data_IF_819964027452
#
_entry.id   IF_819964027452
#
_cell.length_a   1.000
_cell.length_b   1.000
_cell.length_c   1.000
_cell.angle_alpha   90.00
_cell.angle_beta   90.00
_cell.angle_gamma   90.00
#
_symmetry.space_group_name_H-M   'P 1'
#
loop_
_entity.id
_entity.type
_entity.pdbx_description
1 polymer ?
#
# COMPACT_ATOMS: atom_id res chain seq x y z
N UNK A 1 7.32 19.71 22.35
CA UNK A 1 6.36 19.71 21.83
C UNK A 1 5.07 18.41 21.84
N UNK A 2 4.78 17.85 23.30
CA UNK A 2 3.91 16.98 23.42
C UNK A 2 2.55 17.25 21.95
N UNK A 3 2.60 16.09 21.46
CA UNK A 3 1.46 15.75 20.23
C UNK A 3 0.28 15.08 20.85
N UNK A 4 -0.31 15.81 21.04
CA UNK A 4 -1.71 15.28 22.50
C UNK A 4 -2.68 15.08 21.44
N UNK A 5 -3.39 13.82 21.32
CA UNK A 5 -4.14 13.37 20.67
C UNK A 5 -5.68 13.73 20.94
N UNK A 6 -6.38 14.38 20.21
CA UNK A 6 -7.90 15.10 21.17
C UNK A 6 -8.54 13.95 20.91
N UNK A 7 -9.72 13.93 21.62
CA UNK A 7 -11.09 12.87 21.36
C UNK A 7 -11.50 12.86 20.04
N UNK A 8 -11.52 14.42 19.28
CA UNK A 8 -11.91 14.46 18.11
C UNK A 8 -10.95 13.69 16.89
N UNK A 9 -9.64 14.08 17.13
CA UNK A 9 -8.26 13.29 15.98
C UNK A 9 -8.83 11.39 16.07
N UNK A 10 -9.20 10.62 17.92
CA UNK A 10 -9.27 9.42 17.71
C UNK A 10 -10.70 8.73 17.47
N UNK A 11 -11.60 9.82 17.16
CA UNK A 11 -13.02 9.62 16.16
C UNK A 11 -12.58 9.96 15.11
N UNK A 12 -12.13 10.67 14.04
CA UNK A 12 -11.59 10.68 12.37
C UNK A 12 -10.63 9.65 12.61
N UNK A 13 -9.88 8.62 13.04
CA UNK A 13 -8.95 7.88 13.11
C UNK A 13 -9.93 6.51 13.22
N UNK A 14 -11.03 6.66 14.29
CA UNK A 14 -11.72 4.85 13.88
C UNK A 14 -12.67 5.24 12.65
N UNK A 15 -13.18 6.49 12.02
CA UNK A 15 -13.86 6.82 10.78
C UNK A 15 -12.97 6.26 9.72
N UNK A 16 -11.76 6.57 9.42
CA UNK A 16 -10.70 6.55 8.70
C UNK A 16 -10.76 4.72 8.71
N UNK A 17 -10.57 4.39 9.42
CA UNK A 17 -10.17 2.70 9.66
C UNK A 17 -11.47 2.00 9.18
N UNK A 18 -12.24 2.61 9.94
CA UNK A 18 -13.37 2.18 9.13
C UNK A 18 -14.02 1.81 8.00
N UNK A 19 -13.42 3.31 7.18
CA UNK A 19 -13.32 3.63 5.71
C UNK A 19 -12.79 2.63 5.02
N UNK A 20 -11.60 2.43 5.64
CA UNK A 20 -10.27 2.14 5.09
C UNK A 20 -10.92 0.21 4.88
N UNK A 21 -10.92 -0.30 6.40
CA UNK A 21 -11.45 -1.57 6.25
C UNK A 21 -12.68 -1.76 5.41
N UNK A 22 -13.46 -1.51 6.07
CA UNK A 22 -15.00 -1.53 5.64
C UNK A 22 -14.95 -1.87 4.06
N UNK A 23 -14.59 -0.14 3.42
CA UNK A 23 -14.41 0.27 1.90
C UNK A 23 -13.90 -1.20 0.82
N UNK A 24 -12.47 -1.56 1.47
CA UNK A 24 -11.64 -2.73 0.95
C UNK A 24 -12.56 -3.90 1.10
N UNK A 25 -12.62 -4.46 2.55
CA UNK A 25 -13.84 -6.07 2.35
C UNK A 25 -15.08 -5.84 1.40
N UNK A 26 -16.00 -4.52 1.53
CA UNK A 26 -16.70 -4.39 0.93
C UNK A 26 -16.28 -4.60 -1.07
N UNK A 27 -15.78 -4.17 -1.33
CA UNK A 27 -15.21 -4.03 -2.53
C UNK A 27 -14.26 -5.63 -3.00
N UNK A 28 -13.52 -6.15 -1.68
CA UNK A 28 -13.02 -7.91 -2.16
C UNK A 28 -14.34 -8.32 -2.39
N UNK A 29 -14.91 -8.49 -1.65
CA UNK A 29 -16.18 -9.28 -1.27
C UNK A 29 -17.40 -9.36 -3.15
N UNK A 30 -17.12 -7.76 -3.45
CA UNK A 30 -17.31 -7.48 -5.00
C UNK A 30 -17.31 -7.86 -5.69
N UNK A 31 -15.55 -7.93 -5.81
CA UNK A 31 -14.86 -8.59 -7.34
C UNK A 31 -14.92 -10.11 -7.10
N UNK A 32 -14.77 -10.61 -6.00
CA UNK A 32 -15.07 -12.22 -5.41
C UNK A 32 -16.36 -12.85 -6.29
N UNK A 33 -17.46 -11.62 -6.44
CA UNK A 33 -18.53 -12.11 -6.64
C UNK A 33 -18.28 -12.21 -8.26
N UNK A 34 -17.81 -11.39 -8.69
CA UNK A 34 -16.98 -11.67 -10.24
C UNK A 34 -15.80 -12.60 -10.80
N UNK A 35 -15.92 -13.62 -9.90
CA UNK A 35 -14.07 -14.63 -10.12
C UNK A 35 -12.82 -13.98 -10.25
N UNK A 36 -12.98 -12.66 -9.58
CA UNK A 36 -11.64 -12.40 -9.82
C UNK A 36 -10.97 -12.01 -7.93
N UNK A 37 -9.82 -12.29 -7.82
CA UNK A 37 -8.87 -12.43 -6.55
C UNK A 37 -9.73 -10.85 -5.68
N UNK A 38 -9.97 -10.81 -4.64
CA UNK A 38 -10.00 -10.30 -3.65
C UNK A 38 -9.80 -9.18 -3.89
N UNK A 39 -7.95 -9.26 -3.94
CA UNK A 39 -7.01 -8.58 -3.58
C UNK A 39 -7.27 -7.14 -4.55
N UNK A 40 -7.63 -7.34 -6.12
CA UNK A 40 -8.14 -6.04 -6.65
C UNK A 40 -8.86 -5.85 -6.16
N UNK A 41 -9.78 -5.73 -5.36
CA UNK A 41 -10.97 -5.02 -5.32
C UNK A 41 -10.71 -4.14 -3.70
N UNK A 42 -9.68 -4.69 -3.31
CA UNK A 42 -9.29 -3.83 -2.07
C UNK A 42 -8.11 -2.95 -2.31
N UNK A 43 -7.18 -2.94 -3.37
CA UNK A 43 -6.51 -2.19 -4.36
C UNK A 43 -7.46 -1.24 -4.21
N UNK A 44 -8.70 -1.17 -5.55
CA UNK A 44 -9.57 -0.81 -5.80
C UNK A 44 -10.26 0.18 -5.02
N UNK A 45 -10.39 -0.32 -4.10
CA UNK A 45 -10.96 1.32 -2.91
C UNK A 45 -10.14 1.69 -2.49
N UNK A 46 -8.62 0.84 -2.06
CA UNK A 46 -7.70 2.15 -1.55
C UNK A 46 -7.32 3.17 -2.77
N UNK A 47 -7.61 3.05 -3.87
CA UNK A 47 -7.18 4.04 -4.96
C UNK A 47 -8.35 5.15 -5.04
N UNK A 48 -10.25 4.67 -4.81
CA UNK A 48 -10.80 5.11 -4.91
C UNK A 48 -10.86 6.26 -3.65
N UNK A 49 -10.10 6.03 -2.23
CA UNK A 49 -10.64 6.28 -0.79
C UNK A 49 -9.49 7.41 -0.71
N UNK A 50 -8.28 6.99 -1.34
CA UNK A 50 -6.82 7.78 -1.55
C UNK A 50 -7.07 9.12 -2.48
N UNK A 51 -5.85 9.84 -1.95
CA UNK A 51 -5.73 10.82 -2.56
C UNK A 51 -6.11 10.76 -4.44
N UNK A 52 -5.68 9.82 -4.85
CA UNK A 52 -5.74 9.66 -6.39
C UNK A 52 -7.18 9.83 -6.94
N UNK A 53 -8.26 9.68 -6.01
CA UNK A 53 -10.07 9.55 -6.30
C UNK A 53 -10.71 10.58 -5.48
N UNK A 54 -10.45 10.40 -4.05
CA UNK A 54 -11.07 11.09 -3.01
C UNK A 54 -10.53 12.43 -2.76
N UNK A 55 -8.94 12.37 -2.92
CA UNK A 55 -8.40 13.72 -2.99
C UNK A 55 -8.55 14.68 -4.08
N UNK A 56 -8.98 14.25 -5.47
CA UNK A 56 -8.73 15.00 -6.58
C UNK A 56 -10.38 15.25 -6.51
N UNK A 57 -11.23 14.39 -6.34
CA UNK A 57 -13.07 15.28 -6.71
C UNK A 57 -13.48 15.73 -5.22
N UNK A 58 -12.68 15.11 -3.94
CA UNK A 58 -13.74 15.78 -2.86
C UNK A 58 -12.18 16.28 -1.81
N UNK A 59 -11.38 17.13 -1.93
CA UNK A 59 -9.91 17.38 -1.23
C UNK A 59 -10.75 17.95 0.43
N UNK A 60 -11.52 18.91 0.32
CA UNK A 60 -12.31 18.71 1.83
C UNK A 60 -12.57 17.62 2.83
N UNK A 61 -13.13 16.50 1.93
CA UNK A 61 -13.55 15.75 2.91
C UNK A 61 -12.30 14.30 2.93
N UNK A 62 -11.45 14.74 1.91
CA UNK A 62 -10.25 13.94 1.98
C UNK A 62 -9.13 14.47 3.08
N UNK A 63 -8.79 15.30 3.27
CA UNK A 63 -8.19 15.97 4.41
C UNK A 63 -8.59 15.92 5.80
N UNK A 64 -10.30 16.13 5.76
CA UNK A 64 -10.84 15.64 7.33
C UNK A 64 -10.83 14.41 7.52
N UNK A 65 -10.85 13.32 6.77
CA UNK A 65 -10.70 11.99 6.96
C UNK A 65 -9.25 11.30 7.20
N UNK A 66 -8.16 11.88 6.11
CA UNK A 66 -7.32 11.72 6.14
C UNK A 66 -6.26 12.95 5.82
N UNK A 67 -6.08 13.37 7.15
CA UNK A 67 -5.10 14.51 7.11
C UNK A 67 -3.81 14.12 6.72
N UNK A 68 -3.07 14.89 6.18
CA UNK A 68 -1.68 14.70 5.87
C UNK A 68 -0.80 15.15 6.84
N UNK A 69 -0.94 15.51 7.91
CA UNK A 69 -0.14 16.17 8.29
C UNK A 69 -0.59 16.17 10.06
N UNK A 70 0.34 15.73 11.36
CA UNK A 70 -0.04 16.34 12.70
C UNK A 70 0.05 15.07 13.54
N UNK A 71 -0.91 14.55 14.36
CA UNK A 71 -0.43 13.67 15.15
C UNK A 71 -0.92 12.19 14.58
N UNK A 72 -2.46 12.70 13.77
CA UNK A 72 -2.66 11.34 13.87
C UNK A 72 -2.45 11.04 11.59
N UNK A 73 -1.85 11.47 11.04
CA UNK A 73 -1.19 11.14 10.30
C UNK A 73 0.20 10.33 10.53
N UNK A 74 1.20 9.78 11.59
CA UNK A 74 2.07 9.88 12.27
C UNK A 74 0.94 8.04 13.22
N UNK A 75 0.34 8.53 13.67
CA UNK A 75 -0.69 6.91 14.35
C UNK A 75 -1.31 6.25 13.44
N UNK A 76 -1.93 6.71 11.94
CA UNK A 76 -2.18 5.99 10.61
C UNK A 76 -0.75 5.28 9.82
N UNK A 77 -0.09 6.35 9.69
CA UNK A 77 1.14 5.61 9.41
C UNK A 77 1.91 3.78 10.08
N UNK A 78 1.72 4.45 11.29
CA UNK A 78 2.29 3.53 12.15
C UNK A 78 0.83 2.08 12.58
N UNK A 79 0.23 2.36 11.63
CA UNK A 79 -0.85 1.54 11.97
C UNK A 79 -0.66 0.37 10.53
N UNK A 80 -0.76 1.30 9.46
CA UNK A 80 -0.51 0.96 8.34
C UNK A 80 1.46 0.35 8.30
N UNK A 81 2.40 0.64 9.18
CA UNK A 81 3.50 -0.01 8.86
C UNK A 81 3.26 -1.33 9.86
N UNK A 82 2.60 -1.17 10.63
CA UNK A 82 2.30 -2.70 11.87
C UNK A 82 1.38 -3.02 10.50
N UNK A 83 0.48 -3.07 10.25
CA UNK A 83 0.01 -3.73 9.00
C UNK A 83 0.32 -4.55 8.11
N UNK A 84 1.56 -3.77 7.44
CA UNK A 84 2.34 -4.57 6.41
C UNK A 84 3.27 -5.41 7.17
N UNK A 85 3.81 -4.87 8.23
CA UNK A 85 4.67 -6.18 8.93
C UNK A 85 3.82 -7.42 8.88
N UNK A 86 2.76 -6.95 9.61
CA UNK A 86 2.30 -8.68 9.99
C UNK A 86 1.82 -9.06 8.79
N UNK A 87 1.45 -8.72 7.48
CA UNK A 87 1.10 -9.21 6.49
C UNK A 87 2.36 -9.71 6.04
N UNK A 88 3.25 -9.34 5.69
CA UNK A 88 5.04 -9.83 5.28
C UNK A 88 5.73 -11.22 6.50
N UNK A 89 5.02 -11.06 7.85
CA UNK A 89 5.42 -11.87 8.80
C UNK A 89 4.77 -13.38 8.42
N UNK A 90 2.86 -13.02 8.00
CA UNK A 90 2.43 -14.37 7.84
C UNK A 90 2.36 -14.92 6.41
N UNK A 91 3.18 -14.16 5.31
CA UNK A 91 3.31 -14.42 4.69
C UNK A 91 4.73 -15.86 4.69
N UNK A 92 5.60 -14.93 5.02
CA UNK A 92 6.71 -15.63 5.35
C UNK A 92 6.74 -16.73 6.21
N UNK A 93 5.84 -17.26 7.65
CA UNK A 93 5.36 -18.08 7.90
C UNK A 93 4.91 -19.42 7.24
N UNK A 94 4.01 -18.84 5.82
CA UNK A 94 2.90 -19.33 5.26
C UNK A 94 4.62 -20.08 3.65
N UNK A 95 5.78 -19.64 4.01
CA UNK A 95 6.80 -20.67 2.95
C UNK A 95 7.43 -21.76 3.76
N UNK A 96 7.55 -22.36 2.88
CA UNK A 96 7.91 -24.20 2.50
C UNK A 96 9.37 -23.30 2.96
N UNK A 97 10.41 -23.64 3.61
CA UNK A 97 11.67 -23.54 3.64
C UNK A 97 12.66 -24.70 3.00
N UNK A 98 11.61 -25.40 3.99
CA UNK A 98 12.88 -27.31 3.07
C UNK A 98 12.80 -27.20 1.93
N UNK A 99 11.53 -26.67 1.18
CA UNK A 99 11.43 -26.76 -0.45
C UNK A 99 12.55 -25.70 -0.92
N UNK A 100 12.49 -24.40 -0.08
CA UNK A 100 13.77 -23.49 -0.83
C UNK A 100 14.74 -23.60 -0.96
N UNK A 101 15.24 -23.99 0.11
CA UNK A 101 16.62 -24.99 0.37
C UNK A 101 16.82 -26.13 -0.60
N UNK A 102 16.31 -26.92 -0.57
CA UNK A 102 15.87 -27.91 -1.37
C UNK A 102 16.83 -27.50 -3.02
N UNK A 103 15.54 -26.41 -3.20
CA UNK A 103 15.83 -25.88 -4.80
C UNK A 103 16.39 -24.68 -4.74
N UNK A 104 17.31 -24.06 -3.55
CA UNK A 104 17.99 -23.65 -3.61
C UNK A 104 18.64 -22.51 -4.68
N UNK A 105 19.35 -23.23 -5.71
CA UNK A 105 20.70 -22.75 -6.47
C UNK A 105 19.21 -22.27 -7.76
N UNK A 106 17.96 -22.43 -7.85
CA UNK A 106 16.67 -21.84 -8.83
C UNK A 106 15.94 -20.75 -8.17
N UNK A 107 15.98 -21.17 -6.78
CA UNK A 107 14.87 -20.52 -6.13
C UNK A 107 16.03 -19.28 -6.31
N UNK A 108 16.86 -19.26 -5.77
CA UNK A 108 18.55 -17.67 -5.70
C UNK A 108 18.28 -17.21 -7.41
N UNK A 109 18.62 -17.82 -8.53
CA UNK A 109 18.34 -17.62 -9.95
C UNK A 109 17.06 -16.81 -9.60
N UNK A 110 15.69 -17.27 -9.84
CA UNK A 110 14.60 -16.72 -9.80
C UNK A 110 14.48 -15.40 -9.28
N UNK A 111 14.60 -15.56 -7.78
CA UNK A 111 14.53 -14.50 -6.81
C UNK A 111 15.15 -13.09 -7.48
N UNK A 112 17.07 -13.80 -7.54
CA UNK A 112 17.39 -12.69 -7.81
C UNK A 112 17.60 -12.11 -9.01
N UNK A 113 16.82 -12.76 -10.75
CA UNK A 113 16.48 -12.31 -11.78
C UNK A 113 15.24 -11.46 -11.74
N UNK A 114 14.28 -11.84 -10.51
CA UNK A 114 13.01 -11.53 -10.25
C UNK A 114 13.19 -9.86 -10.01
N UNK A 115 14.18 -9.81 -9.10
CA UNK A 115 14.61 -8.90 -8.50
C UNK A 115 14.83 -7.43 -9.36
N UNK A 116 16.23 -8.34 -9.81
CA UNK A 116 17.25 -7.04 -10.52
C UNK A 116 17.15 -6.94 -11.91
N UNK A 117 16.22 -7.90 -12.55
CA UNK A 117 15.83 -7.41 -13.87
C UNK A 117 14.80 -6.21 -13.96
N UNK A 118 13.60 -6.46 -13.10
CA UNK A 118 13.24 -5.28 -13.54
C UNK A 118 13.20 -3.91 -12.63
N UNK A 119 14.27 -4.20 -12.09
CA UNK A 119 15.48 -2.61 -11.14
C UNK A 119 15.98 -2.22 -12.06
N UNK A 120 16.74 -2.73 -12.83
CA UNK A 120 18.11 -2.28 -14.11
C UNK A 120 16.85 -1.79 -15.11
N UNK A 121 16.09 -2.77 -15.81
CA UNK A 121 15.13 -2.37 -16.30
C UNK A 121 14.77 -0.42 -15.98
N UNK A 122 14.22 -0.48 -15.08
CA UNK A 122 13.73 0.66 -14.42
C UNK A 122 15.05 2.01 -14.02
N UNK A 123 15.86 1.47 -13.68
CA UNK A 123 17.18 2.07 -13.51
C UNK A 123 17.52 2.85 -14.83
N UNK A 124 17.59 1.56 -15.74
CA UNK A 124 18.12 2.22 -17.42
C UNK A 124 16.28 3.06 -17.99
N UNK A 125 15.62 2.81 -18.18
CA UNK A 125 14.60 3.84 -18.53
C UNK A 125 14.72 5.25 -17.82
N UNK A 126 14.93 5.12 -16.39
CA UNK A 126 15.08 6.21 -16.08
C UNK A 126 16.14 7.57 -16.30
N UNK A 127 17.28 6.38 -16.86
CA UNK A 127 18.84 6.84 -16.95
C UNK A 127 18.04 7.38 -18.69
N UNK A 128 17.88 7.28 -19.19
CA UNK A 128 17.94 6.68 -20.96
C UNK A 128 16.53 7.54 -21.41
N UNK A 129 15.72 7.84 -20.70
CA UNK A 129 14.68 8.34 -20.91
C UNK A 129 13.80 9.76 -19.76
N UNK A 130 14.63 9.96 -19.25
CA UNK A 130 14.19 11.08 -18.21
C UNK A 130 12.94 11.88 -18.44
N UNK A 131 12.73 12.63 -19.18
CA UNK A 131 12.15 13.41 -19.74
C UNK A 131 10.43 12.98 -20.19
N UNK A 132 10.69 11.65 -20.44
CA UNK A 132 9.28 10.94 -20.87
C UNK A 132 8.70 9.76 -19.61
N UNK A 133 9.36 10.66 -18.34
CA UNK A 133 9.23 10.01 -16.82
C UNK A 133 8.69 11.51 -16.20
N UNK A 134 8.74 11.87 -16.75
CA UNK A 134 8.31 13.64 -16.08
C UNK A 134 10.00 14.27 -15.10
N UNK A 135 10.94 14.30 -15.47
CA UNK A 135 12.17 14.80 -14.85
C UNK A 135 12.00 16.03 -15.56
N UNK A 136 11.98 17.04 -14.65
CA UNK A 136 11.85 18.55 -15.30
C UNK A 136 13.42 18.62 -15.00
N UNK A 137 14.16 19.40 -16.62
CA UNK A 137 15.11 19.74 -16.23
C UNK A 137 15.23 21.02 -15.35
N UNK A 138 16.40 20.41 -13.97
CA UNK A 138 16.61 21.27 -13.10
C UNK A 138 17.91 22.16 -13.84
#
# INVERSE_FOLDING_TARGET
MHAHLTPQDVTTMFLALAALLGGAKLAGELVRKLDQPAVLGEIMAGIALGPTVLGSLAPGVYRTVFPDTGALSIVMDAVATIGVVLFLLTAGIEVDLTNVFRQGRSALLVSSFGVLFPFALGFATAGLFPRFLGAEPG
#
